data_IF_023708677010
#
_entry.id   IF_023708677010
#
_cell.length_a   1.000
_cell.length_b   1.000
_cell.length_c   1.000
_cell.angle_alpha   90.00
_cell.angle_beta   90.00
_cell.angle_gamma   90.00
#
_symmetry.space_group_name_H-M   'P 1'
#
loop_
_entity.id
_entity.type
_entity.pdbx_description
1 polymer ?
#
# COMPACT_ATOMS: atom_id res chain seq x y z
N UNK A 1 14.55 -5.12 -11.31
CA UNK A 1 14.59 -5.75 -9.71
C UNK A 1 13.33 -6.68 -9.34
N UNK A 2 12.85 -7.21 -9.25
CA UNK A 2 11.21 -7.29 -8.27
C UNK A 2 11.24 -6.96 -7.09
N UNK A 3 9.99 -6.27 -6.58
CA UNK A 3 9.78 -5.61 -5.36
C UNK A 3 10.44 -6.86 -4.02
N UNK A 4 10.15 -8.15 -4.06
CA UNK A 4 10.64 -9.31 -2.90
C UNK A 4 11.87 -9.37 -2.87
N UNK A 5 12.73 -9.57 -4.54
CA UNK A 5 14.12 -9.23 -4.04
C UNK A 5 15.08 -7.94 -3.78
N UNK A 6 14.11 -6.75 -3.98
CA UNK A 6 14.44 -5.58 -3.17
C UNK A 6 15.01 -5.46 -2.44
N UNK A 7 13.16 -6.15 -1.49
CA UNK A 7 13.15 -6.68 -0.02
C UNK A 7 14.27 -6.91 0.83
N UNK A 8 14.35 -7.96 0.49
CA UNK A 8 15.52 -9.20 0.53
C UNK A 8 17.00 -8.98 0.58
N UNK A 9 17.40 -7.80 -0.05
CA UNK A 9 18.73 -7.45 -0.77
C UNK A 9 19.04 -6.40 0.74
N UNK A 10 17.84 -5.78 1.34
CA UNK A 10 17.60 -4.42 2.10
C UNK A 10 17.91 -2.97 1.67
N UNK A 11 17.55 -2.93 0.18
CA UNK A 11 18.06 -1.83 -0.14
C UNK A 11 16.17 -0.76 -0.27
N UNK A 12 16.59 0.09 -0.12
CA UNK A 12 15.34 1.32 0.30
C UNK A 12 14.67 1.16 -0.82
N UNK A 13 13.23 0.57 -0.32
CA UNK A 13 12.22 0.30 -1.47
C UNK A 13 11.56 1.65 -1.97
N UNK A 14 11.27 1.92 -3.36
CA UNK A 14 9.82 3.23 -3.38
C UNK A 14 9.18 2.19 -4.75
N UNK A 15 7.88 2.56 -3.61
CA UNK A 15 6.55 2.37 -4.78
C UNK A 15 5.87 3.27 -4.43
N UNK A 16 4.65 3.31 -5.46
CA UNK A 16 3.47 4.48 -5.29
C UNK A 16 2.38 3.76 -6.03
N UNK A 17 1.26 4.30 -5.47
CA UNK A 17 -0.32 3.99 -6.11
C UNK A 17 -0.15 4.78 -7.08
N UNK A 18 -1.03 4.03 -8.37
CA UNK A 18 -1.22 4.64 -9.23
C UNK A 18 -2.81 3.82 -9.73
N UNK A 19 -4.37 4.87 -9.80
CA UNK A 19 -5.23 4.62 -10.35
C UNK A 19 -5.87 4.11 -10.75
N UNK A 20 -6.29 3.03 -11.19
CA UNK A 20 -7.57 2.38 -12.55
C UNK A 20 -8.08 3.68 -13.30
N UNK A 21 -7.65 3.92 -14.52
CA UNK A 21 -7.97 4.80 -15.32
C UNK A 21 -9.86 4.45 -15.65
N UNK A 22 -10.48 5.63 -15.74
CA UNK A 22 -11.92 5.80 -15.93
C UNK A 22 -12.37 6.03 -17.73
N UNK A 23 -12.88 5.15 -18.24
CA UNK A 23 -12.96 4.46 -19.31
C UNK A 23 -11.92 4.39 -20.48
N UNK A 24 -10.99 4.87 -21.09
CA UNK A 24 -10.24 4.07 -21.78
C UNK A 24 -8.79 4.59 -21.63
N UNK A 25 -8.72 5.72 -20.69
CA UNK A 25 -7.54 6.05 -20.12
C UNK A 25 -6.14 5.66 -19.66
N UNK A 26 -6.01 4.27 -20.02
CA UNK A 26 -4.61 3.99 -19.82
C UNK A 26 -3.40 4.50 -20.42
N UNK A 27 -3.50 4.93 -21.78
CA UNK A 27 -2.66 5.63 -22.80
C UNK A 27 -2.18 6.90 -21.37
N UNK A 28 -2.79 7.35 -20.88
CA UNK A 28 -2.55 8.67 -20.01
C UNK A 28 -1.92 8.47 -18.97
N UNK A 29 -2.65 6.98 -18.49
CA UNK A 29 -1.71 5.99 -17.32
C UNK A 29 -0.13 6.40 -17.58
N UNK A 30 -0.29 5.41 -18.80
CA UNK A 30 1.14 4.97 -19.20
C UNK A 30 2.30 6.28 -19.39
N UNK A 31 2.13 7.13 -19.69
CA UNK A 31 2.18 8.44 -20.16
C UNK A 31 2.65 9.26 -18.88
N UNK A 32 2.24 8.94 -17.76
CA UNK A 32 2.34 9.41 -16.30
C UNK A 32 3.66 8.40 -16.04
N UNK A 33 3.30 7.36 -16.05
CA UNK A 33 4.25 6.67 -15.15
C UNK A 33 5.65 6.18 -15.32
N UNK A 34 5.16 6.61 -17.49
CA UNK A 34 6.92 6.78 -17.91
C UNK A 34 8.07 7.53 -17.45
N UNK A 35 7.10 8.89 -16.54
CA UNK A 35 8.35 9.70 -16.11
C UNK A 35 8.69 9.20 -15.08
N UNK A 36 7.99 8.35 -14.37
CA UNK A 36 8.85 7.78 -13.14
C UNK A 36 9.66 6.46 -13.03
N UNK A 37 10.05 5.91 -14.54
CA UNK A 37 10.45 4.99 -14.72
C UNK A 37 12.05 4.80 -13.97
N UNK A 38 12.35 3.92 -13.57
CA UNK A 38 13.54 3.58 -13.11
C UNK A 38 13.73 4.01 -11.84
N UNK A 39 12.85 4.67 -11.13
CA UNK A 39 12.69 5.43 -9.83
C UNK A 39 11.70 5.34 -8.87
N UNK A 40 10.72 4.26 -9.26
CA UNK A 40 10.22 3.19 -8.34
C UNK A 40 10.02 1.64 -8.56
N UNK A 41 10.46 1.17 -7.59
CA UNK A 41 10.54 -0.25 -7.38
C UNK A 41 8.96 -0.74 -8.37
N UNK A 42 7.93 -0.86 -7.53
CA UNK A 42 6.52 -1.04 -7.59
C UNK A 42 5.49 -0.48 -8.24
N UNK A 43 4.41 -0.41 -8.22
CA UNK A 43 3.23 0.55 -8.81
C UNK A 43 1.92 -0.35 -8.16
N UNK A 44 0.77 0.17 -6.96
CA UNK A 44 0.44 0.01 -6.34
C UNK A 44 -0.99 0.02 -6.94
N UNK A 45 -1.91 -0.51 -7.59
CA UNK A 45 -3.25 -0.18 -8.40
C UNK A 45 -4.33 -0.78 -7.04
N UNK A 46 -4.75 0.04 -6.27
CA UNK A 46 -5.78 0.10 -5.50
C UNK A 46 -7.23 -0.62 -6.01
N UNK A 47 -7.66 -1.30 -5.42
CA UNK A 47 -8.88 -1.97 -5.48
C UNK A 47 -10.14 -0.69 -5.25
N UNK A 48 -10.66 -0.33 -6.13
CA UNK A 48 -11.67 0.98 -5.81
C UNK A 48 -12.81 0.80 -6.54
N UNK A 49 -14.07 0.36 -5.87
CA UNK A 49 -15.66 0.56 -6.38
C UNK A 49 -16.02 2.17 -6.44
N UNK A 50 -15.30 2.65 -7.27
CA UNK A 50 -16.34 3.77 -7.54
C UNK A 50 -17.19 4.00 -8.32
N UNK A 51 -18.27 4.43 -8.55
CA UNK A 51 -19.92 4.52 -9.57
C UNK A 51 -19.08 4.65 -10.16
N UNK A 52 -18.88 4.23 -11.63
CA UNK A 52 -18.51 4.25 -12.84
C UNK A 52 -17.88 3.57 -13.94
N UNK A 53 -17.44 3.80 -14.86
CA UNK A 53 -16.61 2.98 -15.76
C UNK A 53 -15.09 3.15 -15.93
N UNK A 54 -14.78 2.80 -14.53
CA UNK A 54 -13.08 2.56 -14.04
C UNK A 54 -12.97 0.97 -15.01
N UNK A 55 -11.87 1.07 -15.58
CA UNK A 55 -11.25 -0.22 -15.34
C UNK A 55 -10.88 -1.03 -14.99
N UNK A 56 -10.95 -2.73 -15.12
CA UNK A 56 -11.14 -3.36 -13.45
C UNK A 56 -9.25 -3.36 -12.84
N UNK A 57 -9.07 -3.53 -11.73
CA UNK A 57 -7.96 -3.50 -11.41
C UNK A 57 -6.86 -4.63 -11.55
N UNK A 58 -7.21 -5.78 -12.44
CA UNK A 58 -5.97 -6.83 -12.69
C UNK A 58 -6.25 -6.57 -14.22
N UNK A 59 -6.62 -6.04 -14.53
CA UNK A 59 -6.27 -4.91 -16.22
C UNK A 59 -5.65 -3.72 -16.14
N UNK A 60 -5.75 -3.20 -15.45
CA UNK A 60 -4.59 -2.09 -14.65
C UNK A 60 -3.37 -2.67 -14.56
N UNK A 61 -3.19 -3.49 -13.51
CA UNK A 61 -2.09 -4.56 -13.48
C UNK A 61 -1.34 -4.77 -14.49
N UNK A 62 -2.29 -5.52 -15.70
CA UNK A 62 -1.89 -6.51 -17.09
C UNK A 62 -1.17 -5.31 -17.75
N UNK A 63 -1.75 -3.93 -18.33
CA UNK A 63 -1.38 -3.06 -18.68
C UNK A 63 -0.06 -2.74 -18.16
N UNK A 64 -0.11 -2.21 -16.70
CA UNK A 64 1.44 -2.05 -16.19
C UNK A 64 2.50 -3.21 -16.49
N UNK A 65 2.62 -4.35 -16.53
CA UNK A 65 2.75 -5.49 -16.74
C UNK A 65 3.47 -5.33 -17.74
N UNK A 66 2.76 -5.22 -19.07
CA UNK A 66 2.96 -4.90 -20.69
C UNK A 66 4.12 -4.21 -20.75
N UNK A 67 3.76 -2.55 -20.04
CA UNK A 67 4.86 -1.78 -20.14
C UNK A 67 5.82 -2.03 -19.23
N UNK A 68 6.37 -3.19 -18.60
CA UNK A 68 7.29 -3.73 -18.52
C UNK A 68 7.83 -2.74 -16.34
N UNK A 69 6.04 -2.67 -15.54
CA UNK A 69 6.72 -2.02 -14.63
C UNK A 69 6.70 -3.83 -13.34
N UNK A 70 6.64 -3.21 -12.42
CA UNK A 70 6.25 -3.98 -11.30
C UNK A 70 4.60 -3.84 -10.43
N UNK A 71 3.92 -4.31 -11.19
CA UNK A 71 2.34 -4.27 -10.03
C UNK A 71 2.34 -4.94 -8.79
N UNK A 72 1.58 -4.30 -7.90
CA UNK A 72 1.06 -5.02 -6.75
C UNK A 72 -0.35 -4.81 -6.78
N UNK A 73 -1.23 -5.92 -7.03
CA UNK A 73 -1.81 -6.00 -6.94
C UNK A 73 -3.16 -5.81 -5.76
N UNK A 74 -3.39 -4.51 -5.24
CA UNK A 74 -4.11 -4.87 -4.27
C UNK A 74 -5.45 -4.83 -3.91
N UNK A 75 -5.86 -5.86 -3.10
CA UNK A 75 -6.96 -6.25 -2.75
C UNK A 75 -7.81 -6.58 -1.77
N UNK A 76 -9.04 -6.39 -1.24
CA UNK A 76 -9.55 -6.54 0.19
C UNK A 76 -10.58 -7.91 0.17
N UNK A 77 -10.62 -8.19 1.52
CA UNK A 77 -10.59 -9.75 1.62
C UNK A 77 -12.30 -9.59 1.97
N UNK A 78 -12.95 -8.95 2.69
CA UNK A 78 -14.07 -8.57 3.79
C UNK A 78 -15.48 -9.34 2.59
N UNK A 79 -15.65 -8.71 1.33
CA UNK A 79 -16.96 -8.84 0.61
C UNK A 79 -16.46 -10.25 -0.68
N UNK A 80 -15.45 -11.00 0.03
CA UNK A 80 -14.73 -12.10 -1.00
C UNK A 80 -15.22 -13.72 -0.67
N UNK A 81 -15.59 -14.56 -1.43
CA UNK A 81 -15.45 -15.83 -0.47
C UNK A 81 -14.39 -16.13 -0.67
N UNK A 82 -13.84 -17.26 -0.43
CA UNK A 82 -12.28 -18.22 -0.61
C UNK A 82 -12.54 -18.58 -1.77
N UNK A 83 -13.68 -19.03 -2.82
CA UNK A 83 -13.45 -19.36 -4.03
C UNK A 83 -13.02 -17.97 -5.19
N UNK A 84 -13.98 -17.08 -4.23
CA UNK A 84 -13.46 -15.84 -5.01
C UNK A 84 -12.29 -15.30 -5.32
N UNK A 85 -11.58 -15.40 -4.01
CA UNK A 85 -10.09 -14.54 -3.60
C UNK A 85 -9.69 -15.69 -4.48
N UNK A 86 -9.32 -17.16 -4.32
CA UNK A 86 -8.32 -18.22 -5.11
C UNK A 86 -8.29 -17.67 -7.05
N UNK A 87 -10.13 -18.14 -7.55
CA UNK A 87 -9.91 -16.95 -9.24
C UNK A 87 -8.87 -15.73 -9.03
N UNK A 88 -9.34 -14.59 -8.50
CA UNK A 88 -8.63 -13.77 -8.57
C UNK A 88 -7.35 -13.62 -8.64
N UNK A 89 -6.37 -14.47 -7.44
CA UNK A 89 -4.97 -14.76 -7.28
C UNK A 89 -4.68 -15.79 -8.59
N UNK A 90 -5.21 -16.72 -9.06
CA UNK A 90 -4.97 -17.30 -10.33
C UNK A 90 -4.94 -16.86 -11.16
N UNK A 91 -5.77 -15.63 -11.57
CA UNK A 91 -5.59 -14.98 -12.77
C UNK A 91 -4.55 -13.75 -12.60
N UNK A 92 -4.29 -13.32 -11.65
CA UNK A 92 -2.43 -12.48 -10.95
C UNK A 92 -1.88 -13.07 -12.05
N UNK A 93 -1.55 -14.42 -10.88
CA UNK A 93 -0.35 -15.48 -11.43
C UNK A 93 -0.26 -15.92 -12.75
N UNK A 94 -1.29 -15.97 -13.83
CA UNK A 94 -1.56 -16.32 -15.42
C UNK A 94 -1.44 -15.08 -15.78
N UNK A 95 -1.14 -13.68 -15.36
CA UNK A 95 -1.00 -12.14 -15.59
C UNK A 95 0.81 -12.65 -15.83
N UNK A 96 1.48 -13.23 -14.90
CA UNK A 96 2.53 -12.54 -14.50
C UNK A 96 2.22 -11.48 -13.35
N UNK A 97 1.52 -11.25 -12.32
CA UNK A 97 1.41 -10.88 -11.64
C UNK A 97 1.53 -11.38 -9.95
N UNK A 98 2.76 -11.16 -9.58
CA UNK A 98 3.57 -11.46 -8.41
C UNK A 98 3.82 -10.92 -7.29
N UNK A 99 3.68 -9.29 -7.25
CA UNK A 99 3.69 -9.24 -5.55
C UNK A 99 1.43 -8.73 -5.57
N UNK A 100 1.42 -9.13 -4.21
CA UNK A 100 -0.09 -8.78 -4.21
C UNK A 100 -0.37 -7.77 -2.41
N UNK A 101 -0.78 -6.72 -2.11
CA UNK A 101 -1.29 -6.23 -1.29
C UNK A 101 -2.29 -6.11 -0.65
N UNK A 102 -2.59 -6.58 0.74
CA UNK A 102 -3.71 -7.21 1.31
C UNK A 102 -4.17 -6.47 2.22
N UNK A 103 -5.02 -5.71 2.05
CA UNK A 103 -6.63 -5.29 3.07
C UNK A 103 -7.69 -6.47 3.78
N UNK A 104 -7.78 -6.39 5.36
CA UNK A 104 -8.53 -7.06 5.66
C UNK A 104 -9.58 -5.73 5.36
N UNK A 105 -9.48 -4.87 5.61
CA UNK A 105 -10.51 -3.67 5.01
C UNK A 105 -9.59 -2.40 4.70
N UNK A 106 -10.63 -1.33 3.84
CA UNK A 106 -9.75 -0.50 3.69
C UNK A 106 -9.75 0.27 5.32
N UNK A 107 -8.85 0.48 6.33
CA UNK A 107 -9.05 1.23 7.16
C UNK A 107 -9.03 2.52 7.17
N UNK A 108 -9.23 3.03 5.78
CA UNK A 108 -8.99 4.46 5.64
C UNK A 108 -11.09 4.75 6.28
N UNK A 109 -11.50 3.73 6.35
CA UNK A 109 -12.96 3.90 6.11
C UNK A 109 -13.27 3.48 7.38
N UNK A 110 -12.95 2.91 8.65
CA UNK A 110 -13.37 1.88 9.51
C UNK A 110 -12.84 2.31 11.52
N UNK A 111 -13.55 2.29 11.84
CA UNK A 111 -13.24 2.66 13.26
C UNK A 111 -13.20 1.54 14.45
N UNK A 112 -12.52 1.40 15.59
CA UNK A 112 -12.31 0.72 16.53
C UNK A 112 -13.34 -0.07 17.30
N UNK A 113 -14.02 -0.59 16.64
CA UNK A 113 -15.14 -1.71 17.18
C UNK A 113 -14.62 -3.08 17.18
N UNK A 114 -15.20 -3.72 18.18
CA UNK A 114 -15.06 -5.45 18.67
C UNK A 114 -15.23 -5.91 17.22
N UNK A 115 -16.65 -5.71 16.47
CA UNK A 115 -16.85 -6.10 15.63
C UNK A 115 -15.52 -6.52 14.47
N UNK A 116 -15.12 -5.49 14.26
CA UNK A 116 -14.02 -4.88 13.28
C UNK A 116 -12.74 -6.11 13.84
N UNK A 117 -13.00 -6.02 14.68
CA UNK A 117 -11.54 -6.94 15.08
C UNK A 117 -11.98 -8.43 15.53
N UNK A 118 -13.15 -8.84 15.20
CA UNK A 118 -13.49 -10.25 14.75
C UNK A 118 -13.51 -10.42 13.20
N UNK A 119 -13.78 -9.55 12.38
CA UNK A 119 -14.01 -9.72 10.90
C UNK A 119 -12.50 -9.52 10.35
N UNK A 120 -11.19 -9.06 10.98
CA UNK A 120 -9.93 -9.28 11.01
C UNK A 120 -9.25 -10.75 10.86
N UNK A 121 -9.72 -11.30 11.98
CA UNK A 121 -9.75 -12.65 12.22
C UNK A 121 -9.62 -13.28 10.90
N UNK A 122 -10.93 -13.30 10.69
CA UNK A 122 -11.92 -14.32 9.86
C UNK A 122 -11.61 -13.88 8.40
N UNK A 123 -11.02 -12.63 7.90
CA UNK A 123 -10.73 -12.33 6.79
C UNK A 123 -8.99 -12.29 6.16
N UNK A 124 -8.39 -12.11 7.44
CA UNK A 124 -7.20 -12.40 7.05
C UNK A 124 -7.00 -14.01 7.15
N UNK A 125 -7.78 -14.80 7.85
CA UNK A 125 -7.62 -16.39 8.20
C UNK A 125 -8.06 -17.01 6.91
N UNK A 126 -9.19 -16.45 6.01
CA UNK A 126 -9.53 -16.77 5.08
C UNK A 126 -8.81 -16.31 3.56
N UNK A 127 -7.65 -15.27 3.52
CA UNK A 127 -6.97 -14.89 2.17
C UNK A 127 -6.06 -15.90 2.76
N UNK A 128 -5.16 -16.34 4.01
CA UNK A 128 -3.93 -16.67 3.79
C UNK A 128 -4.58 -18.50 3.85
N UNK A 129 -5.30 -18.63 4.61
CA UNK A 129 -6.01 -20.07 4.04
C UNK A 129 -5.77 -20.57 2.48
N UNK A 130 -6.59 -19.82 1.22
CA UNK A 130 -6.12 -19.58 0.05
C UNK A 130 -5.06 -19.30 -0.51
N UNK A 131 -4.01 -18.65 -0.11
CA UNK A 131 -2.47 -18.13 -0.44
C UNK A 131 -1.90 -19.53 -0.20
N UNK A 132 -2.19 -20.11 0.67
CA UNK A 132 -0.98 -21.32 0.99
C UNK A 132 -1.73 -22.86 0.29
N UNK A 133 -2.82 -22.73 0.42
CA UNK A 133 -3.36 -24.04 -0.77
C UNK A 133 -2.54 -23.52 -2.03
N UNK A 134 -2.58 -22.59 -2.75
CA UNK A 134 -2.21 -21.85 -4.13
C UNK A 134 -0.93 -22.13 -4.11
N UNK A 135 0.02 -21.64 -2.94
CA UNK A 135 1.91 -22.13 -2.72
C UNK A 135 2.19 -23.54 -2.86
N UNK A 136 0.42 -24.22 -2.19
CA UNK A 136 1.03 -25.66 -2.22
C UNK A 136 0.53 -26.46 -3.54
N UNK A 137 0.08 -25.81 -4.83
CA UNK A 137 -0.50 -26.79 -5.97
C UNK A 137 -1.46 -27.26 -5.86
N UNK A 138 -2.46 -26.66 -4.73
CA UNK A 138 -3.55 -26.93 -4.46
C UNK A 138 -4.81 -25.90 -4.69
N UNK A 139 -5.84 -26.47 -5.01
CA UNK A 139 -7.30 -24.99 -5.18
C UNK A 139 -8.01 -25.82 -3.50
N UNK A 140 -8.81 -24.76 -2.73
CA UNK A 140 -9.25 -24.72 -1.92
C UNK A 140 -9.85 -26.28 -1.48
N UNK A 141 -10.08 -26.77 -1.84
CA UNK A 141 -10.65 -28.15 -1.78
C UNK A 141 -9.80 -29.11 -1.75
N UNK A 142 -8.26 -28.64 -1.80
CA UNK A 142 -7.01 -29.66 -2.04
C UNK A 142 -6.85 -30.50 -3.08
N UNK A 143 -7.56 -29.99 -4.42
CA UNK A 143 -7.24 -30.49 -5.35
C UNK A 143 -6.21 -30.16 -5.96
N UNK A 144 -5.01 -30.84 -6.68
CA UNK A 144 -3.98 -30.24 -7.26
C UNK A 144 -4.25 -29.45 -8.69
N UNK A 145 -3.59 -28.51 -8.97
CA UNK A 145 -3.74 -27.29 -10.38
C UNK A 145 -2.36 -27.22 -10.78
N UNK A 146 -2.83 -26.77 -12.08
CA UNK A 146 -1.65 -26.78 -12.74
C UNK A 146 -0.79 -25.58 -12.24
N UNK A 147 0.60 -26.20 -11.55
CA UNK A 147 1.72 -24.90 -11.62
C UNK A 147 1.22 -24.31 -9.68
N UNK A 148 2.48 -23.76 -9.23
CA UNK A 148 2.43 -23.25 -8.19
C UNK A 148 2.93 -21.96 -8.14
N UNK A 149 1.30 -20.82 -7.97
CA UNK A 149 1.61 -19.35 -8.19
C UNK A 149 2.78 -19.03 -7.08
N UNK A 150 3.72 -18.42 -6.87
CA UNK A 150 4.46 -17.21 -5.61
C UNK A 150 4.27 -16.07 -5.80
N UNK A 151 3.37 -15.64 -4.67
CA UNK A 151 3.32 -14.30 -4.44
C UNK A 151 4.69 -13.85 -3.45
N UNK A 152 4.46 -12.28 -4.00
CA UNK A 152 4.73 -11.61 -2.44
C UNK A 152 4.01 -11.02 -1.91
N UNK A 153 4.01 -10.97 -0.63
CA UNK A 153 2.54 -10.75 0.14
C UNK A 153 2.70 -9.65 1.00
N UNK A 154 2.77 -8.56 0.61
CA UNK A 154 2.37 -7.39 1.39
C UNK A 154 1.13 -7.26 2.35
N UNK A 155 1.06 -6.87 3.47
CA UNK A 155 0.03 -6.52 4.32
C UNK A 155 -0.12 -5.07 4.84
N UNK A 156 -1.16 -4.40 4.34
CA UNK A 156 -1.79 -3.22 4.95
C UNK A 156 -1.96 -3.32 6.92
N UNK A 157 -1.24 -2.48 7.23
CA UNK A 157 -1.40 -2.48 8.86
C UNK A 157 -2.01 -0.88 9.69
N UNK A 158 -2.83 -1.01 10.28
CA UNK A 158 -2.90 0.11 10.95
C UNK A 158 -1.66 0.85 12.01
N UNK A 159 -1.50 2.12 12.01
CA UNK A 159 -0.16 2.30 12.87
C UNK A 159 -0.77 3.35 13.92
N UNK A 160 -1.15 3.31 14.93
CA UNK A 160 -1.57 3.99 15.61
C UNK A 160 -0.48 5.20 15.98
N UNK A 161 -0.38 6.31 15.49
CA UNK A 161 0.48 7.01 15.94
C UNK A 161 0.67 7.91 17.26
N UNK A 162 1.56 7.72 18.05
CA UNK A 162 1.46 8.16 18.91
C UNK A 162 0.65 7.84 21.06
N UNK A 163 -0.01 6.54 20.21
CA UNK A 163 -0.73 5.70 21.45
C UNK A 163 0.40 4.59 21.26
N UNK A 164 0.40 4.16 22.28
CA UNK A 164 1.19 2.86 22.94
C UNK A 164 0.51 1.46 21.57
N UNK A 165 1.10 1.43 20.73
CA UNK A 165 0.12 0.33 19.87
C UNK A 165 -0.42 -0.65 20.66
N UNK A 166 -1.59 -0.73 20.28
CA UNK A 166 -2.70 -1.93 21.51
C UNK A 166 -1.73 -3.50 21.27
N UNK A 167 -1.02 -3.97 22.65
CA UNK A 167 -0.93 -5.17 22.50
C UNK A 167 -1.66 -6.32 21.40
N UNK A 168 -2.82 -5.81 21.19
CA UNK A 168 -4.06 -6.55 20.19
C UNK A 168 -2.89 -5.99 18.72
N UNK A 169 -3.15 -5.08 18.31
CA UNK A 169 -2.18 -5.29 17.04
C UNK A 169 -0.89 -5.29 16.65
N UNK A 170 -0.30 -5.44 17.64
CA UNK A 170 1.19 -6.28 17.45
C UNK A 170 0.72 -7.82 17.53
N UNK A 171 0.13 -8.67 18.18
CA UNK A 171 -0.45 -9.66 17.83
C UNK A 171 -1.56 -10.27 16.56
N UNK A 172 -2.11 -9.07 15.80
CA UNK A 172 -2.34 -9.44 14.93
C UNK A 172 -1.06 -9.41 13.67
N UNK A 173 -0.36 -8.41 13.64
CA UNK A 173 0.70 -8.56 13.29
C UNK A 173 1.60 -9.61 13.26
N UNK A 174 1.96 -10.15 13.87
CA UNK A 174 2.48 -11.27 14.52
C UNK A 174 2.04 -12.60 13.91
N UNK A 175 0.78 -12.69 13.75
CA UNK A 175 -0.14 -13.47 13.07
C UNK A 175 -0.12 -13.59 11.92
N UNK A 176 -0.32 -12.11 11.19
CA UNK A 176 -0.02 -11.70 9.86
C UNK A 176 1.47 -12.54 9.33
N UNK A 177 2.62 -12.10 9.99
CA UNK A 177 4.12 -12.43 9.86
C UNK A 177 3.96 -14.01 9.73
N UNK A 178 3.83 -14.70 10.65
CA UNK A 178 3.40 -16.13 10.85
C UNK A 178 2.69 -16.94 9.72
N UNK A 179 1.93 -16.06 8.63
CA UNK A 179 1.20 -16.97 7.89
C UNK A 179 2.01 -16.08 6.24
N UNK A 180 3.16 -15.48 6.28
CA UNK A 180 4.25 -15.76 5.46
C UNK A 180 3.99 -14.07 4.89
N UNK A 181 3.53 -13.37 5.55
CA UNK A 181 3.70 -11.89 5.26
C UNK A 181 5.20 -11.58 4.78
N UNK A 182 5.40 -10.98 3.54
CA UNK A 182 6.79 -10.63 3.16
C UNK A 182 6.91 -9.28 3.33
N UNK A 183 6.31 -8.21 3.75
CA UNK A 183 6.29 -6.82 4.08
C UNK A 183 4.75 -6.16 4.85
N UNK A 184 5.04 -5.67 5.59
CA UNK A 184 4.03 -4.63 5.95
C UNK A 184 4.17 -2.97 5.20
N UNK A 185 2.90 -2.90 5.13
CA UNK A 185 2.36 -1.21 4.71
C UNK A 185 1.73 -0.14 5.72
N UNK A 186 2.26 0.71 6.14
CA UNK A 186 1.45 1.43 7.48
C UNK A 186 0.59 2.22 6.92
N UNK A 187 -0.47 2.70 7.50
CA UNK A 187 -1.16 4.08 6.98
C UNK A 187 -0.23 4.77 7.00
N UNK A 188 -0.98 6.26 6.62
CA UNK A 188 0.35 7.94 6.14
C UNK A 188 0.72 8.20 7.18
N UNK A 189 2.11 7.96 7.23
CA UNK A 189 2.99 8.90 8.08
C UNK A 189 3.42 10.60 8.36
N UNK A 190 3.14 10.75 9.34
CA UNK A 190 3.03 12.51 9.68
C UNK A 190 3.75 12.68 10.97
N UNK A 191 4.05 11.75 11.57
CA UNK A 191 4.76 11.95 13.18
C UNK A 191 6.09 11.24 13.17
N UNK A 192 7.03 11.55 12.93
CA UNK A 192 8.41 10.61 12.66
C UNK A 192 8.58 10.10 14.45
N UNK A 193 8.76 11.09 15.44
CA UNK A 193 8.80 10.30 16.67
C UNK A 193 7.88 8.95 17.17
N UNK A 194 6.34 8.95 16.51
CA UNK A 194 5.40 8.38 17.27
C UNK A 194 5.94 6.97 15.75
N UNK A 195 6.29 7.37 14.71
CA UNK A 195 6.50 5.94 14.15
C UNK A 195 8.03 5.58 14.53
N UNK A 196 8.92 5.86 14.93
CA UNK A 196 10.06 5.26 15.73
C UNK A 196 9.88 4.41 16.66
N UNK A 197 9.00 4.88 17.55
CA UNK A 197 8.43 3.91 18.46
C UNK A 197 7.31 2.92 18.02
N UNK A 198 6.31 2.91 17.21
CA UNK A 198 5.86 1.83 16.22
C UNK A 198 7.05 0.84 15.63
N UNK A 199 7.81 1.20 15.13
CA UNK A 199 9.39 0.77 14.54
C UNK A 199 9.48 -0.15 15.61
N UNK A 200 10.18 0.41 16.66
CA UNK A 200 10.70 -0.66 18.14
C UNK A 200 9.88 -1.51 18.39
N UNK A 201 8.57 -1.66 18.13
CA UNK A 201 7.87 -2.50 18.99
C UNK A 201 7.60 -3.67 17.40
N UNK A 202 7.81 -3.51 16.90
CA UNK A 202 7.57 -4.63 15.78
C UNK A 202 9.01 -4.89 14.76
N UNK A 203 9.68 -3.86 14.94
CA UNK A 203 10.99 -4.71 14.65
C UNK A 203 11.73 -6.34 15.05
N UNK A 204 11.13 -6.52 16.20
CA UNK A 204 11.15 -8.20 16.66
C UNK A 204 10.33 -9.03 15.71
N UNK A 205 9.73 -8.73 14.54
CA UNK A 205 8.82 -9.39 13.83
C UNK A 205 9.88 -10.37 12.49
N UNK A 206 10.69 -8.63 12.26
CA UNK A 206 11.61 -9.31 11.07
C UNK A 206 11.16 -9.21 10.04
N UNK A 207 10.02 -8.37 9.88
CA UNK A 207 9.37 -8.34 8.63
C UNK A 207 9.33 -6.74 8.13
N UNK A 208 10.12 -6.75 6.99
CA UNK A 208 10.36 -5.55 6.45
C UNK A 208 9.14 -4.54 6.49
N UNK A 209 8.96 -3.29 7.26
CA UNK A 209 8.30 -2.23 6.98
C UNK A 209 8.18 -1.29 5.82
N UNK A 210 7.07 -0.77 5.12
CA UNK A 210 7.16 0.39 4.18
C UNK A 210 5.67 1.25 4.92
N UNK A 211 6.10 2.38 4.84
CA UNK A 211 5.76 3.51 5.30
C UNK A 211 4.91 4.48 3.97
N UNK A 212 3.93 4.71 4.47
CA UNK A 212 2.60 5.66 3.41
C UNK A 212 2.93 6.89 3.70
N UNK A 213 3.22 7.42 2.60
CA UNK A 213 2.96 9.33 2.32
C UNK A 213 2.10 9.56 1.63
N UNK A 214 1.07 10.58 2.01
CA UNK A 214 0.31 11.47 1.20
C UNK A 214 0.59 12.67 0.31
N UNK A 215 0.97 12.46 -0.90
CA UNK A 215 0.80 13.86 -1.38
C UNK A 215 0.12 15.01 -0.87
N UNK A 216 0.37 15.43 0.34
CA UNK A 216 -0.65 16.50 0.85
C UNK A 216 -0.17 17.98 -0.10
N UNK A 217 -1.09 18.15 -0.99
CA UNK A 217 -0.67 19.42 -2.04
C UNK A 217 -1.31 20.69 -1.41
N UNK A 218 -1.99 20.72 -0.37
CA UNK A 218 -3.11 21.90 -0.08
C UNK A 218 -2.92 22.11 1.45
N UNK A 219 -3.76 22.93 1.94
CA UNK A 219 -4.55 23.27 3.48
C UNK A 219 -5.87 22.41 3.17
N UNK A 220 -6.31 23.21 2.23
CA UNK A 220 -7.75 22.18 1.79
C UNK A 220 -7.74 21.02 1.60
N UNK A 221 -6.81 20.48 1.16
CA UNK A 221 -6.35 18.66 0.70
C UNK A 221 -6.28 18.41 2.41
N UNK A 222 -5.44 18.81 3.34
CA UNK A 222 -4.99 18.77 4.80
C UNK A 222 -6.60 18.27 5.47
N UNK A 223 -7.46 19.38 5.38
CA UNK A 223 -8.83 19.98 6.05
C UNK A 223 -9.36 18.84 5.87
N UNK A 224 -9.58 18.66 4.46
CA UNK A 224 -10.45 17.51 3.96
C UNK A 224 -10.09 16.12 4.80
N UNK A 225 -8.76 15.73 4.56
CA UNK A 225 -8.50 14.60 4.88
C UNK A 225 -8.87 14.25 6.31
N UNK A 226 -8.75 15.53 7.24
CA UNK A 226 -8.60 15.58 8.70
C UNK A 226 -10.11 15.16 8.90
N UNK A 227 -11.41 15.91 8.18
CA UNK A 227 -12.96 15.99 8.11
C UNK A 227 -12.73 14.79 7.89
N UNK A 228 -12.59 14.09 6.43
CA UNK A 228 -13.37 12.91 5.80
C UNK A 228 -12.64 11.81 6.26
N UNK A 229 -11.60 11.43 6.16
CA UNK A 229 -10.91 10.20 6.09
C UNK A 229 -10.60 9.84 7.84
N UNK A 230 -10.15 10.93 8.47
CA UNK A 230 -9.08 10.24 9.76
C UNK A 230 -9.29 11.98 10.81
N UNK A 231 -9.77 12.14 11.19
CA UNK A 231 -9.70 13.10 12.59
C UNK A 231 -8.51 13.51 12.74
N UNK A 232 -7.35 14.67 13.04
CA UNK A 232 -6.01 14.64 13.16
C UNK A 232 -5.04 14.38 12.52
N UNK A 233 -5.34 13.32 11.60
CA UNK A 233 -4.40 12.70 10.65
C UNK A 233 -3.28 13.71 10.01
N UNK A 234 -3.57 14.63 9.48
CA UNK A 234 -2.42 15.71 8.92
C UNK A 234 -2.95 17.13 10.17
N UNK A 235 -1.07 17.08 10.86
CA UNK A 235 -0.84 17.65 11.53
C UNK A 235 -1.05 19.48 11.49
N UNK A 236 -1.66 20.37 12.11
CA UNK A 236 -1.82 21.35 11.99
C UNK A 236 -0.48 22.14 11.62
N UNK A 237 0.63 21.84 11.80
CA UNK A 237 1.59 23.04 11.49
C UNK A 237 1.84 22.60 9.54
N UNK A 238 1.51 21.69 9.61
CA UNK A 238 1.54 21.13 7.60
C UNK A 238 0.58 21.92 7.14
N UNK A 239 -0.92 21.82 8.07
CA UNK A 239 -1.74 22.44 7.11
C UNK A 239 -1.60 24.30 7.29
N UNK A 240 -1.13 24.37 8.01
CA UNK A 240 -0.71 25.87 8.23
C UNK A 240 0.72 26.57 6.97
N UNK A 241 1.69 25.70 7.12
CA UNK A 241 2.61 25.78 6.08
C UNK A 241 2.33 25.67 4.58
N UNK A 242 1.54 24.89 4.36
CA UNK A 242 0.78 24.97 2.94
C UNK A 242 0.17 25.97 2.72
N UNK A 243 -0.65 26.54 3.68
CA UNK A 243 -1.91 27.54 3.56
C UNK A 243 -0.84 29.10 3.63
N UNK A 244 -0.02 29.00 4.09
CA UNK A 244 1.07 30.14 4.42
C UNK A 244 2.03 31.05 2.96
N UNK A 245 2.02 29.45 2.47
CA UNK A 245 3.26 29.39 1.35
C UNK A 245 2.85 30.04 0.31
N UNK A 246 3.73 30.72 -0.76
CA UNK A 246 3.32 31.00 -1.78
C UNK A 246 3.37 30.86 -3.00
N UNK A 247 3.96 29.49 -2.93
CA UNK A 247 4.57 28.11 -3.73
C UNK A 247 3.60 26.90 -2.60
N UNK A 248 2.50 26.63 -3.25
CA UNK A 248 1.85 25.25 -2.72
C UNK A 248 2.87 24.37 -3.10
N UNK A 249 3.39 24.59 -4.05
CA UNK A 249 3.87 22.81 -4.96
C UNK A 249 5.18 23.39 -3.97
N UNK A 250 6.24 24.29 -4.20
CA UNK A 250 7.50 23.86 -3.44
C UNK A 250 7.21 23.83 -1.91
N UNK A 251 6.25 24.01 -1.17
CA UNK A 251 6.22 23.92 0.33
C UNK A 251 5.62 22.67 0.23
N UNK A 252 4.84 21.88 -0.42
CA UNK A 252 4.46 20.23 -0.20
C UNK A 252 5.44 19.81 -0.45
N UNK A 253 6.39 19.69 -1.18
CA UNK A 253 7.72 19.00 -2.11
C UNK A 253 8.44 18.94 -0.34
N UNK A 254 8.91 20.19 -0.03
CA UNK A 254 9.68 20.01 1.25
C UNK A 254 9.10 19.03 1.99
N UNK A 255 7.95 19.36 2.57
CA UNK A 255 7.70 18.76 3.90
C UNK A 255 7.47 17.32 3.30
N UNK A 256 7.40 16.81 2.17
CA UNK A 256 7.45 15.01 1.84
C UNK A 256 8.86 15.06 1.86
N UNK A 257 9.67 15.48 1.08
CA UNK A 257 10.92 15.22 1.35
C UNK A 257 11.86 15.46 2.66
N UNK A 258 11.24 15.89 3.77
CA UNK A 258 11.89 16.48 4.74
C UNK A 258 10.77 14.97 5.74
N UNK A 259 10.06 14.77 5.51
CA UNK A 259 9.41 13.12 5.80
C UNK A 259 9.93 12.20 5.35
N UNK A 260 10.33 11.68 4.06
CA UNK A 260 11.50 10.71 3.63
C UNK A 260 12.12 10.47 3.95
N UNK A 261 13.33 11.58 4.70
CA UNK A 261 14.64 11.86 4.88
C UNK A 261 14.28 11.32 6.09
N UNK A 262 13.81 11.72 7.09
CA UNK A 262 13.42 11.29 8.62
C UNK A 262 12.79 9.56 8.54
N UNK A 263 12.40 9.21 7.63
CA UNK A 263 11.86 7.67 7.13
C UNK A 263 12.69 6.70 7.12
N UNK A 264 13.87 7.44 6.31
CA UNK A 264 14.96 6.34 5.53
C UNK A 264 15.88 5.72 6.92
N UNK A 265 16.18 6.46 8.10
CA UNK A 265 16.74 5.47 9.15
C UNK A 265 15.57 4.82 9.77
N UNK A 266 14.26 4.83 9.67
CA UNK A 266 13.56 4.07 10.49
C UNK A 266 12.61 2.64 9.62
N UNK A 267 12.20 2.81 8.18
CA UNK A 267 11.70 1.54 7.42
C UNK A 267 12.40 1.14 6.40
N UNK A 268 11.95 0.22 5.67
CA UNK A 268 13.15 0.04 4.63
C UNK A 268 12.43 -0.01 3.28
N UNK A 269 11.31 1.42 3.30
CA UNK A 269 10.74 2.02 1.98
C UNK A 269 9.52 2.65 2.23
N UNK A 270 9.57 3.56 1.39
CA UNK A 270 8.05 4.38 1.47
C UNK A 270 7.19 4.22 0.02
N UNK A 271 5.72 3.97 0.51
CA UNK A 271 5.22 4.19 -0.80
C UNK A 271 3.95 5.27 -1.00
N UNK A 272 4.27 6.24 -1.84
CA UNK A 272 3.29 7.12 -2.39
C UNK A 272 1.91 7.20 -2.70
N UNK A 273 1.13 8.10 -1.91
CA UNK A 273 -0.24 8.03 -2.14
C UNK A 273 -0.76 9.24 -2.96
N UNK A 274 -0.93 9.59 -4.43
CA UNK A 274 -0.59 10.82 -5.16
C UNK A 274 -2.22 11.51 -5.12
N UNK A 275 -3.15 10.37 -4.86
CA UNK A 275 -4.70 11.21 -4.89
C UNK A 275 -4.83 11.86 -5.89
N UNK A 276 -4.89 11.08 -7.09
CA UNK A 276 -5.45 11.40 -8.34
C UNK A 276 -4.27 12.69 -8.81
N UNK A 277 -2.79 12.52 -8.62
CA UNK A 277 -1.95 13.54 -9.14
C UNK A 277 -0.57 12.55 -8.88
N UNK A 278 -0.59 11.37 -10.24
CA UNK A 278 -0.16 10.55 -10.62
C UNK A 278 1.15 11.09 -11.58
N UNK A 279 0.78 12.48 -12.30
CA UNK A 279 1.41 12.95 -13.05
C UNK A 279 2.59 13.43 -11.79
N UNK A 280 2.23 14.08 -11.36
CA UNK A 280 3.32 14.99 -10.47
C UNK A 280 4.35 13.92 -9.68
N UNK A 281 4.28 12.47 -9.35
CA UNK A 281 5.25 12.23 -8.27
C UNK A 281 6.42 12.38 -9.22
N UNK A 282 6.36 12.28 -10.15
CA UNK A 282 8.16 12.81 -10.69
C UNK A 282 8.65 14.04 -9.95
N UNK A 283 8.10 14.99 -10.15
CA UNK A 283 8.47 16.28 -8.79
C UNK A 283 8.78 15.87 -7.52
N UNK A 284 8.01 14.96 -6.99
CA UNK A 284 8.40 14.66 -5.79
C UNK A 284 9.80 13.57 -5.26
N UNK A 285 10.07 12.90 -6.92
CA UNK A 285 11.33 11.99 -6.83
C UNK A 285 12.51 12.78 -6.94
N UNK A 286 11.91 13.76 -7.56
CA UNK A 286 13.62 15.40 -8.73
C UNK A 286 14.30 15.67 -7.17
N UNK A 287 12.70 16.04 -5.88
CA UNK A 287 13.34 16.55 -5.17
C UNK A 287 14.33 15.46 -3.62
N UNK A 288 13.82 13.92 -4.19
CA UNK A 288 14.37 13.04 -3.62
C UNK A 288 15.58 12.52 -3.48
N UNK A 289 16.79 12.35 -3.12
CA UNK A 289 17.68 11.63 -3.46
C UNK A 289 17.84 10.57 -3.29
N UNK A 290 16.93 9.74 -3.24
CA UNK A 290 16.30 8.07 -3.35
C UNK A 290 17.18 7.48 -4.40
#
# INVERSE_FOLDING_TARGET
>A
MGLEESLKSKRFVVTSEVQPPIGTGIQDLVRNIEKIRGRIDALTVPELKIEGLVTDTLGTCRALKEQKFDPILQTTCREKSRVDIQEHLLKASESGIENILTFTEDYRITGDSLQEIMFFHVDSGKLFSVIENLREGHDISGREIPGKPKFCIGAGIEAGWGKKVPDLELKEMEALAGMGTHYFLTTPVFDLDAFSQFIKRVQPLRVPVIAEIILVRSAEMGLFLNKHVRPGMVPNHIIEKLAKAPDKEKASIEIIRDLVQGLKDLCQGVHFIPIGAEDRISKYLDALRL
#
